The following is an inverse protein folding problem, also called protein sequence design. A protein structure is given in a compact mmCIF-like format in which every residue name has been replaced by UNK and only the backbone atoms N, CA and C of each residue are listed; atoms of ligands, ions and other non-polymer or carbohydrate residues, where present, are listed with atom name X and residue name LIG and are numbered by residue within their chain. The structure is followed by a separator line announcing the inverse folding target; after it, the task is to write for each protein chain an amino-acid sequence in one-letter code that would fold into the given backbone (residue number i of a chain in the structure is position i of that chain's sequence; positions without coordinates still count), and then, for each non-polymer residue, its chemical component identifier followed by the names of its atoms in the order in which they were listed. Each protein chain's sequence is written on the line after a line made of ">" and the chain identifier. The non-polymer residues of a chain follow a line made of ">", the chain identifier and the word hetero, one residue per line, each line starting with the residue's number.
data_IF_271709732058
#
_entry.id   IF_271709732058
#
_cell.length_a   1.000
_cell.length_b   1.000
_cell.length_c   1.000
_cell.angle_alpha   90.00
_cell.angle_beta   90.00
_cell.angle_gamma   90.00
#
_symmetry.space_group_name_H-M   'P 1'
#
loop_
_entity.id
_entity.type
_entity.pdbx_description
1 polymer ?
#
# COMPACT_ATOMS: atom_id res chain seq x y z
N UNK A 1 18.58 -18.41 -12.13
CA UNK A 1 16.86 -18.15 -11.42
C UNK A 1 16.97 -16.74 -11.54
N UNK A 2 15.34 -16.79 -11.82
CA UNK A 2 14.84 -15.87 -12.57
C UNK A 2 14.41 -15.15 -11.17
N UNK A 3 15.05 -14.00 -10.10
CA UNK A 3 14.27 -13.20 -8.92
C UNK A 3 13.74 -12.27 -9.21
N UNK A 4 13.49 -11.70 -10.78
CA UNK A 4 13.03 -10.56 -10.99
C UNK A 4 11.58 -10.22 -9.97
N UNK A 5 10.89 -8.96 -10.04
CA UNK A 5 9.75 -9.04 -9.38
C UNK A 5 8.61 -9.56 -9.85
N UNK A 6 8.77 -9.67 -10.99
CA UNK A 6 7.81 -10.35 -11.81
C UNK A 6 7.51 -11.68 -11.28
N UNK A 7 8.78 -12.02 -11.23
CA UNK A 7 8.62 -13.77 -11.08
C UNK A 7 8.49 -14.10 -9.50
N UNK A 8 9.16 -13.11 -8.90
CA UNK A 8 8.83 -13.27 -7.34
C UNK A 8 6.97 -13.35 -6.88
N UNK A 9 6.87 -12.63 -7.79
CA UNK A 9 4.94 -12.32 -7.83
C UNK A 9 4.39 -13.66 -8.03
N UNK A 10 4.38 -14.15 -9.29
CA UNK A 10 4.21 -15.30 -9.71
C UNK A 10 4.52 -16.72 -8.80
N UNK A 11 5.58 -16.56 -7.70
CA UNK A 11 5.84 -17.56 -6.98
C UNK A 11 5.07 -17.12 -5.65
N UNK A 12 5.02 -15.86 -5.36
CA UNK A 12 4.08 -15.93 -4.31
C UNK A 12 2.62 -16.21 -4.31
N UNK A 13 2.06 -15.75 -5.63
CA UNK A 13 0.66 -15.96 -5.87
C UNK A 13 0.57 -17.65 -5.56
N UNK A 14 1.57 -18.35 -5.23
CA UNK A 14 1.66 -20.01 -5.16
C UNK A 14 1.54 -20.28 -3.83
N UNK A 15 1.74 -19.49 -2.88
CA UNK A 15 2.08 -19.03 -1.59
C UNK A 15 3.55 -19.47 -0.83
N UNK A 16 4.63 -18.88 -2.26
CA UNK A 16 6.00 -19.06 -1.72
C UNK A 16 6.53 -18.13 -0.77
N UNK A 17 6.66 -18.43 0.48
CA UNK A 17 7.04 -17.77 1.75
C UNK A 17 8.37 -16.72 1.13
N UNK A 18 9.77 -17.45 1.03
CA UNK A 18 10.25 -17.48 0.91
C UNK A 18 10.34 -16.37 -0.50
N UNK A 19 9.84 -16.32 -1.40
CA UNK A 19 9.72 -15.09 -2.22
C UNK A 19 8.96 -14.09 -1.94
N UNK A 20 8.11 -13.98 -0.83
CA UNK A 20 7.74 -13.11 -0.22
C UNK A 20 8.49 -12.54 0.66
N UNK A 21 9.24 -12.78 1.26
CA UNK A 21 10.55 -12.25 1.84
C UNK A 21 11.55 -11.53 1.38
N UNK A 22 11.56 -11.72 0.19
CA UNK A 22 12.69 -11.72 -0.51
C UNK A 22 12.43 -10.34 -1.33
N UNK A 23 11.49 -10.41 -1.60
CA UNK A 23 10.86 -9.05 -2.10
C UNK A 23 10.26 -8.08 -1.05
N UNK A 24 10.01 -8.38 0.18
CA UNK A 24 9.81 -7.30 1.22
C UNK A 24 11.08 -6.74 1.27
N UNK A 25 12.87 -7.72 1.26
CA UNK A 25 13.53 -7.02 1.77
C UNK A 25 14.00 -6.13 0.76
N UNK A 26 13.74 -6.83 -0.26
CA UNK A 26 14.21 -5.54 -1.54
C UNK A 26 13.03 -3.99 -1.54
N UNK A 27 12.22 -4.48 -1.26
CA UNK A 27 11.31 -3.13 -1.78
C UNK A 27 10.97 -2.41 -0.60
N UNK A 28 10.90 -3.13 1.09
CA UNK A 28 10.24 -2.69 2.24
C UNK A 28 10.99 -1.08 2.90
N UNK A 29 12.56 -1.02 2.59
CA UNK A 29 12.92 0.23 2.82
C UNK A 29 12.56 1.21 2.22
N UNK A 30 12.46 0.98 0.93
CA UNK A 30 12.14 2.30 -0.16
C UNK A 30 10.49 2.56 -0.14
N UNK A 31 9.99 1.64 0.34
CA UNK A 31 8.38 1.93 0.35
C UNK A 31 8.20 2.47 1.46
N UNK A 32 9.08 2.45 3.50
CA UNK A 32 8.89 3.12 4.23
C UNK A 32 9.74 4.64 4.16
N UNK A 33 10.29 4.63 3.27
CA UNK A 33 10.82 5.88 3.36
C UNK A 33 10.28 7.31 2.30
N UNK A 34 9.42 6.19 1.75
CA UNK A 34 8.85 7.35 0.76
C UNK A 34 7.32 7.88 1.69
N UNK A 35 6.51 6.66 2.40
CA UNK A 35 5.62 6.98 3.72
C UNK A 35 6.19 7.94 4.01
N UNK A 36 7.32 7.66 4.90
CA UNK A 36 7.52 8.82 5.84
C UNK A 36 7.70 10.09 5.22
N UNK A 37 8.63 10.12 3.70
CA UNK A 37 8.02 11.99 3.46
C UNK A 37 6.37 12.10 2.83
N UNK A 38 5.81 11.39 3.06
CA UNK A 38 4.33 11.75 2.64
C UNK A 38 3.58 12.11 4.10
N UNK A 39 4.19 11.19 5.48
CA UNK A 39 3.28 11.23 6.14
C UNK A 39 3.97 11.99 7.40
N UNK A 40 5.17 11.93 7.43
CA UNK A 40 6.25 12.97 8.05
C UNK A 40 5.95 12.12 9.79
N UNK A 41 6.20 11.01 10.25
CA UNK A 41 6.06 9.81 10.97
C UNK A 41 6.71 8.69 10.54
N UNK A 42 7.41 8.52 11.74
CA UNK A 42 8.32 6.98 10.78
C UNK A 42 7.44 5.89 11.51
N UNK A 43 6.59 6.10 12.40
CA UNK A 43 5.77 4.69 13.13
C UNK A 43 4.96 4.35 12.22
N UNK A 44 3.82 5.40 11.78
CA UNK A 44 2.75 5.10 10.97
C UNK A 44 3.44 4.99 9.09
N UNK A 45 4.87 5.15 9.20
CA UNK A 45 5.69 4.97 7.61
C UNK A 45 5.65 3.79 7.44
N UNK A 46 5.87 3.06 8.74
CA UNK A 46 6.06 1.83 8.86
C UNK A 46 5.04 0.68 8.70
N UNK A 47 3.89 1.56 9.58
CA UNK A 47 2.98 0.33 9.27
C UNK A 47 1.99 0.55 8.18
N UNK A 48 2.52 1.50 7.46
CA UNK A 48 1.98 1.58 5.43
C UNK A 48 2.60 0.92 5.02
N UNK A 49 4.14 0.65 4.80
CA UNK A 49 4.85 -0.18 4.31
C UNK A 49 4.36 -1.61 4.69
N UNK A 50 4.31 -1.50 6.16
CA UNK A 50 3.70 -3.39 6.71
C UNK A 50 2.52 -3.75 5.52
N UNK A 51 1.51 -2.42 6.12
CA UNK A 51 0.08 -3.05 4.93
C UNK A 51 -0.01 -2.91 3.72
N UNK A 52 1.24 -2.39 2.72
CA UNK A 52 1.33 -2.24 1.67
C UNK A 52 1.89 -3.84 1.22
N UNK A 53 2.71 -4.12 2.32
CA UNK A 53 3.32 -5.84 1.77
C UNK A 53 2.01 -6.83 1.95
N UNK A 54 1.19 -6.29 2.88
CA UNK A 54 0.39 -7.28 2.68
C UNK A 54 -0.40 -7.79 1.72
N UNK A 55 -0.94 -6.44 1.57
CA UNK A 55 -1.64 -6.36 -0.38
C UNK A 55 -0.66 -6.75 -0.92
N UNK A 56 0.85 -6.75 -1.21
CA UNK A 56 1.31 -7.73 -1.96
C UNK A 56 0.82 -9.35 -2.26
N UNK A 57 0.88 -9.40 -1.09
CA UNK A 57 0.98 -10.87 -0.34
C UNK A 57 -0.68 -11.17 -0.35
N UNK A 58 -1.79 -10.56 -0.54
CA UNK A 58 -3.32 -10.77 -1.03
C UNK A 58 -3.69 -10.59 -2.43
N UNK A 59 -3.10 -9.54 -3.16
CA UNK A 59 -3.50 -9.17 -4.59
C UNK A 59 -2.47 -10.46 -5.58
N UNK A 60 -1.28 -10.85 -5.06
CA UNK A 60 -0.45 -12.24 -5.62
C UNK A 60 -1.47 -12.65 -6.72
N UNK A 61 -1.92 -13.27 -6.66
CA UNK A 61 -2.69 -14.37 -7.18
C UNK A 61 -4.18 -13.75 -8.77
N UNK A 62 -4.03 -12.44 -8.28
CA UNK A 62 -4.61 -11.21 -8.96
C UNK A 62 -3.98 -10.68 -10.12
N UNK A 63 -2.41 -10.62 -9.91
CA UNK A 63 -1.94 -9.71 -10.07
C UNK A 63 -1.20 -9.86 -12.01
N UNK A 64 -1.52 -8.92 -12.36
CA UNK A 64 -1.10 -8.92 -13.55
C UNK A 64 0.03 -7.56 -14.03
N UNK A 65 1.22 -8.00 -15.30
CA UNK A 65 1.86 -7.29 -15.10
C UNK A 65 1.73 -6.17 -16.27
N UNK A 66 0.58 -5.27 -15.87
CA UNK A 66 0.46 -4.00 -17.09
C UNK A 66 1.48 -3.03 -16.72
N UNK A 67 1.86 -2.85 -15.79
CA UNK A 67 3.01 -2.21 -15.37
C UNK A 67 4.18 -2.66 -14.97
N UNK A 68 5.05 -2.00 -14.19
CA UNK A 68 6.22 -2.61 -13.40
C UNK A 68 5.92 -2.75 -12.12
N UNK A 69 6.23 -4.10 -10.83
CA UNK A 69 5.54 -4.16 -10.11
C UNK A 69 6.08 -2.97 -8.90
N UNK A 70 6.70 -2.21 -9.34
CA UNK A 70 7.74 -1.21 -8.58
C UNK A 70 6.74 -0.33 -8.55
N UNK A 71 6.04 0.23 -9.49
CA UNK A 71 4.86 1.00 -9.78
C UNK A 71 3.86 1.38 -9.68
N UNK A 72 3.41 -0.41 -9.53
CA UNK A 72 1.84 -0.59 -8.83
C UNK A 72 1.79 -0.66 -7.31
N UNK A 73 3.41 -1.07 -6.60
CA UNK A 73 3.60 -0.47 -5.22
C UNK A 73 3.82 -0.01 -4.65
N UNK A 74 4.41 1.61 -5.70
CA UNK A 74 4.26 3.26 -5.34
C UNK A 74 2.85 3.11 -4.95
N UNK A 75 1.77 3.12 -6.04
CA UNK A 75 0.57 3.72 -6.02
C UNK A 75 0.07 3.32 -4.73
N UNK A 76 0.07 1.65 -4.04
CA UNK A 76 -0.02 1.20 -3.04
C UNK A 76 -0.08 2.21 -1.88
N UNK A 77 1.17 2.36 -1.96
CA UNK A 77 1.75 2.98 -0.82
C UNK A 77 1.42 4.28 -0.85
N UNK A 78 1.40 5.43 -1.90
CA UNK A 78 0.83 6.31 -1.78
C UNK A 78 -0.84 6.79 -1.49
N UNK A 79 -1.22 6.10 -2.29
CA UNK A 79 -2.85 5.72 -2.00
C UNK A 79 -2.91 5.11 0.04
N UNK A 80 -2.20 4.17 0.81
CA UNK A 80 -2.44 4.55 2.07
C UNK A 80 -1.88 5.52 2.68
N UNK A 81 -0.93 6.11 2.33
CA UNK A 81 -0.35 7.68 3.10
C UNK A 81 -1.63 8.69 2.93
N UNK A 82 -2.08 8.84 1.79
CA UNK A 82 -3.03 9.41 1.43
C UNK A 82 -4.23 9.74 2.46
N UNK A 83 -4.67 7.86 2.25
CA UNK A 83 -6.02 7.47 3.27
C UNK A 83 -6.05 7.96 4.70
N UNK A 84 -4.41 7.71 5.06
CA UNK A 84 -4.09 8.01 6.44
C UNK A 84 -4.12 9.55 6.83
N UNK A 85 -3.80 10.33 5.69
CA UNK A 85 -3.80 11.83 5.63
C UNK A 85 -5.62 12.84 6.20
N UNK A 86 -6.23 11.64 5.42
CA UNK A 86 -7.38 12.15 4.80
C UNK A 86 -8.34 11.49 6.54
N UNK A 87 -8.03 10.96 6.89
CA UNK A 87 -8.47 10.74 8.58
C UNK A 87 -8.09 11.10 9.28
N UNK A 88 -6.94 11.22 8.97
CA UNK A 88 -6.38 12.46 10.33
C UNK A 88 -7.17 13.48 10.60
N UNK A 89 -7.13 14.37 9.20
CA UNK A 89 -7.86 15.93 8.99
C UNK A 89 -9.84 15.76 9.26
N UNK A 90 -10.12 14.30 8.87
CA UNK A 90 -11.26 13.82 9.59
C UNK A 90 -11.62 14.06 11.01
N UNK A 91 -10.75 13.43 11.84
CA UNK A 91 -10.64 13.49 13.20
C UNK A 91 -10.57 14.68 13.93
N UNK A 92 -9.45 15.46 13.00
CA UNK A 92 -9.30 17.03 13.45
C UNK A 92 -10.67 17.61 13.76
N UNK A 93 -11.27 17.60 12.35
CA UNK A 93 -12.58 18.21 12.47
C UNK A 93 -12.95 17.98 13.45
N UNK A 94 -13.83 16.93 13.62
CA UNK A 94 -14.76 16.47 14.66
C UNK A 94 -13.83 17.02 15.79
N UNK A 95 -13.29 16.55 16.12
CA UNK A 95 -12.57 17.37 17.62
C UNK A 95 -12.66 18.47 17.62
N UNK A 96 -12.67 19.83 16.27
CA UNK A 96 -12.81 20.99 16.44
C UNK A 96 -14.46 21.15 16.61
N UNK A 97 -15.45 20.46 16.56
CA UNK A 97 -16.69 20.41 16.90
C UNK A 97 -17.73 21.10 15.56
N UNK A 98 -16.44 20.72 14.32
CA UNK A 98 -17.01 21.27 12.89
C UNK A 98 -17.84 19.30 12.29
N UNK A 99 -18.77 19.43 11.96
CA UNK A 99 -19.36 18.01 11.20
C UNK A 99 -18.89 18.51 9.63
N UNK A 100 -17.95 17.24 9.43
CA UNK A 100 -18.03 16.94 8.09
C UNK A 100 -18.47 16.13 7.26
N UNK A 101 -19.65 15.93 6.41
CA UNK A 101 -19.71 14.92 5.95
C UNK A 101 -18.78 14.38 5.05
N UNK A 102 -17.96 13.27 5.82
CA UNK A 102 -17.27 12.26 4.73
C UNK A 102 -17.53 12.02 3.35
N UNK A 103 -16.49 11.92 2.23
CA UNK A 103 -17.06 11.23 1.08
C UNK A 103 -16.98 10.62 1.05
N UNK A 104 -18.44 9.91 0.67
CA UNK A 104 -18.23 8.25 0.63
C UNK A 104 -17.32 7.74 -0.28
N UNK A 105 -17.05 8.51 -1.31
CA UNK A 105 -15.60 7.38 -2.23
C UNK A 105 -14.71 7.47 -1.67
N UNK A 106 -14.58 8.45 -0.45
CA UNK A 106 -12.94 8.50 -0.23
C UNK A 106 -12.30 7.33 0.08
N UNK A 107 -12.85 6.71 0.99
CA UNK A 107 -12.75 5.41 1.61
C UNK A 107 -13.01 4.48 0.11
N UNK A 108 -13.67 4.28 -0.37
CA UNK A 108 -14.18 2.83 -1.23
C UNK A 108 -13.36 2.91 -2.22
N UNK A 109 -12.54 3.93 -2.86
CA UNK A 109 -11.96 3.68 -4.10
C UNK A 109 -10.59 3.58 -3.29
N UNK A 110 -10.37 3.13 -2.34
CA UNK A 110 -8.70 3.17 -1.82
C UNK A 110 -9.15 1.25 -2.07
N UNK A 111 -10.45 0.70 -2.29
CA UNK A 111 -10.26 -0.83 -2.59
C UNK A 111 -11.16 -0.82 -3.49
N UNK A 112 -11.13 0.06 -4.74
CA UNK A 112 -11.00 -0.62 -5.70
C UNK A 112 -10.30 -0.32 -6.55
N UNK A 113 -9.51 -0.15 -6.20
CA UNK A 113 -8.74 -0.16 -7.03
C UNK A 113 -8.21 -0.71 -7.04
N UNK A 114 -8.67 -1.10 -6.43
CA UNK A 114 -8.85 -1.49 -5.79
C UNK A 114 -9.15 -2.89 -6.01
N UNK A 115 -9.80 -2.31 -6.98
CA UNK A 115 -10.16 -2.46 -6.63
C UNK A 115 -10.25 -2.77 -7.67
N UNK A 116 -10.22 -2.46 -7.80
CA UNK A 116 -10.13 -2.40 -8.02
C UNK A 116 -9.54 -3.04 -8.74
N UNK A 117 -9.83 -2.78 -9.19
CA UNK A 117 -9.52 -3.14 -8.96
C UNK A 117 -9.32 -3.72 -9.18
#
# INVERSE_FOLDING_TARGET
>A
MDDSDEALMARIARGDEPAFRLLARRHLPAMAGLARRVLGNAAEAEDVAQEAMLRVWTHAPRWQPLAAFRTWLTRVVVNLCLDRKRRAQWVGLEAAGEIVDPSPGAGERAESDERER
#
